data_IF_107940304804
#
_entry.id   IF_107940304804
#
_cell.length_a   1.000
_cell.length_b   1.000
_cell.length_c   1.000
_cell.angle_alpha   90.00
_cell.angle_beta   90.00
_cell.angle_gamma   90.00
#
_symmetry.space_group_name_H-M   'P 1'
#
loop_
_entity.id
_entity.type
_entity.pdbx_description
1 polymer ?
#
# COMPACT_ATOMS: atom_id res chain seq x y z
N UNK A 1 66.56 -6.45 38.93
CA UNK A 1 67.08 -6.24 37.90
C UNK A 1 66.43 -7.16 36.83
N UNK A 2 66.36 -6.53 35.79
CA UNK A 2 66.66 -5.74 34.74
C UNK A 2 66.01 -4.81 34.46
N UNK A 3 66.03 -3.47 34.39
CA UNK A 3 65.28 -2.67 33.71
C UNK A 3 65.32 -2.12 32.48
N UNK A 4 64.67 -2.06 31.67
CA UNK A 4 64.41 -1.71 30.11
C UNK A 4 64.15 -0.52 29.66
N UNK A 5 64.64 0.86 29.92
CA UNK A 5 64.27 2.49 29.67
C UNK A 5 64.14 2.11 28.24
N UNK A 6 63.71 3.45 28.07
CA UNK A 6 63.73 4.54 27.06
C UNK A 6 63.42 4.23 25.67
N UNK A 7 62.80 5.15 24.83
CA UNK A 7 62.46 6.10 24.11
C UNK A 7 61.62 6.68 23.54
N UNK A 8 60.41 7.73 23.96
CA UNK A 8 60.67 8.62 24.13
C UNK A 8 60.56 9.48 22.58
N UNK A 9 59.33 10.21 22.70
CA UNK A 9 59.34 11.52 21.46
C UNK A 9 58.91 10.71 19.75
N UNK A 10 58.06 11.77 19.48
CA UNK A 10 57.37 12.80 18.68
C UNK A 10 56.66 12.91 18.30
N UNK A 11 55.61 13.99 18.54
CA UNK A 11 54.82 15.01 18.51
C UNK A 11 55.10 15.68 17.53
N UNK A 12 54.69 15.87 16.29
CA UNK A 12 54.30 16.97 15.18
C UNK A 12 53.35 17.16 14.35
N UNK A 13 52.63 17.67 14.79
CA UNK A 13 51.36 18.99 14.04
C UNK A 13 51.50 18.78 12.62
N UNK A 14 50.38 18.76 11.62
CA UNK A 14 49.81 19.18 10.83
C UNK A 14 48.31 19.35 10.73
N UNK A 15 47.83 20.36 10.76
CA UNK A 15 46.60 20.85 10.12
C UNK A 15 46.68 20.83 9.00
N UNK A 16 45.57 20.49 8.44
CA UNK A 16 44.91 20.65 7.28
C UNK A 16 43.29 20.73 7.21
N UNK A 17 42.89 21.74 7.12
CA UNK A 17 41.60 21.83 6.66
C UNK A 17 41.27 21.18 5.59
N UNK A 18 40.66 20.48 5.48
CA UNK A 18 40.09 20.31 4.12
C UNK A 18 38.44 20.41 3.92
N UNK A 19 37.87 21.36 3.30
CA UNK A 19 36.70 22.23 2.78
C UNK A 19 35.77 20.93 1.96
N UNK A 20 35.31 19.96 2.22
CA UNK A 20 34.86 18.32 1.51
C UNK A 20 33.64 19.87 0.75
N UNK A 21 33.58 19.81 -0.59
CA UNK A 21 32.62 20.38 -1.30
C UNK A 21 31.49 19.22 -1.27
N UNK A 22 30.09 19.60 -1.32
CA UNK A 22 28.94 18.99 -0.99
C UNK A 22 28.77 18.58 -2.48
N UNK A 23 28.89 17.47 -3.03
CA UNK A 23 28.60 16.80 -4.07
C UNK A 23 27.18 16.84 -4.20
N UNK A 24 26.27 17.65 -5.19
CA UNK A 24 25.06 17.02 -5.42
C UNK A 24 24.47 15.42 -5.91
N UNK A 25 23.02 15.38 -4.88
CA UNK A 25 22.82 13.42 -4.83
C UNK A 25 21.62 14.22 -6.03
N UNK A 26 22.00 14.16 -7.40
CA UNK A 26 21.43 13.80 -8.03
C UNK A 26 20.30 12.56 -8.78
N UNK A 27 21.15 11.24 -8.10
CA UNK A 27 20.77 10.17 -8.56
C UNK A 27 19.97 9.41 -7.69
N UNK A 28 19.27 10.28 -6.43
CA UNK A 28 18.04 9.67 -5.69
C UNK A 28 16.90 10.40 -6.29
N UNK A 29 16.55 11.61 -7.14
CA UNK A 29 15.42 11.99 -7.57
C UNK A 29 15.12 11.23 -9.17
N UNK A 30 15.85 10.96 -9.67
CA UNK A 30 16.16 10.60 -11.04
C UNK A 30 15.49 9.17 -11.32
N UNK A 31 15.35 8.59 -10.16
CA UNK A 31 14.90 7.06 -10.26
C UNK A 31 13.15 7.63 -9.38
N UNK A 32 12.47 8.52 -8.76
CA UNK A 32 11.06 8.78 -9.06
C UNK A 32 10.66 9.46 -10.12
N UNK A 33 11.54 9.55 -11.22
CA UNK A 33 10.54 9.93 -12.77
C UNK A 33 11.18 9.16 -13.48
N UNK A 34 10.96 7.94 -13.73
CA UNK A 34 10.93 7.05 -14.71
C UNK A 34 9.48 7.20 -15.47
N UNK A 35 9.20 7.31 -16.29
CA UNK A 35 7.99 7.34 -17.33
C UNK A 35 7.51 6.71 -16.94
N UNK A 36 5.89 6.37 -17.10
CA UNK A 36 5.25 5.70 -16.50
C UNK A 36 4.80 4.58 -18.37
N UNK A 37 5.39 4.67 -19.28
CA UNK A 37 5.36 3.91 -20.20
C UNK A 37 5.90 2.49 -20.35
N UNK A 38 6.96 2.11 -19.41
CA UNK A 38 7.53 0.98 -19.89
C UNK A 38 7.09 -0.08 -18.02
N UNK A 39 6.13 -0.28 -18.05
CA UNK A 39 5.60 -1.59 -16.70
C UNK A 39 4.27 -1.92 -17.70
N UNK A 40 4.51 -2.49 -18.78
CA UNK A 40 3.99 -3.85 -19.09
C UNK A 40 4.74 -5.46 -18.00
N UNK A 41 4.61 -5.18 -16.90
CA UNK A 41 4.80 -5.97 -16.02
C UNK A 41 3.91 -7.17 -16.14
N UNK A 42 4.44 -8.20 -17.25
CA UNK A 42 4.00 -9.43 -17.26
C UNK A 42 3.93 -10.37 -15.76
N UNK A 43 2.55 -9.79 -15.06
CA UNK A 43 2.44 -10.16 -13.93
C UNK A 43 1.44 -11.61 -14.28
N UNK A 44 2.52 -12.82 -13.99
CA UNK A 44 2.22 -14.09 -14.34
C UNK A 44 0.96 -14.51 -13.40
N UNK A 45 -0.03 -14.38 -13.56
CA UNK A 45 -1.53 -15.07 -13.73
C UNK A 45 -1.67 -15.92 -12.34
N UNK A 46 -1.84 -14.95 -11.50
CA UNK A 46 -2.14 -15.23 -10.11
C UNK A 46 -3.56 -15.68 -10.85
N UNK A 47 -3.94 -17.11 -10.65
CA UNK A 47 -4.97 -17.55 -10.91
C UNK A 47 -6.59 -16.67 -10.07
N UNK A 48 -6.94 -15.61 -10.09
CA UNK A 48 -7.72 -14.98 -9.68
C UNK A 48 -7.67 -13.92 -10.81
N UNK A 49 -8.70 -13.39 -11.89
CA UNK A 49 -9.01 -13.00 -12.37
C UNK A 49 -9.17 -11.37 -12.04
N UNK A 50 -8.55 -10.77 -11.22
CA UNK A 50 -8.64 -9.20 -10.39
C UNK A 50 -9.36 -8.55 -11.11
N UNK A 51 -9.73 -8.43 -12.63
CA UNK A 51 -10.01 -7.22 -13.14
C UNK A 51 -11.56 -7.84 -13.51
N UNK A 52 -12.30 -9.07 -13.35
CA UNK A 52 -13.44 -9.66 -13.31
C UNK A 52 -13.97 -9.53 -12.18
N UNK A 53 -13.29 -9.42 -11.25
CA UNK A 53 -13.79 -8.95 -9.90
C UNK A 53 -13.98 -7.50 -9.38
N UNK A 54 -13.35 -6.97 -10.14
CA UNK A 54 -13.10 -5.38 -9.75
C UNK A 54 -13.79 -4.98 -10.57
N UNK A 55 -14.62 -5.34 -11.90
CA UNK A 55 -15.81 -5.13 -12.78
C UNK A 55 -17.30 -5.10 -12.16
N UNK A 56 -17.18 -6.98 -11.15
CA UNK A 56 -18.54 -7.09 -10.21
C UNK A 56 -18.41 -6.21 -9.45
N UNK A 57 -17.45 -5.52 -8.45
CA UNK A 57 -17.68 -4.57 -7.74
C UNK A 57 -17.73 -2.84 -8.29
N UNK A 58 -17.50 -2.70 -9.44
CA UNK A 58 -17.65 -1.39 -9.84
C UNK A 58 -19.30 -1.03 -10.05
N UNK A 59 -19.91 -2.63 -10.97
CA UNK A 59 -21.02 -2.69 -11.34
C UNK A 59 -22.08 -2.69 -9.94
N UNK A 60 -21.47 -3.33 -8.69
CA UNK A 60 -22.52 -3.12 -7.50
C UNK A 60 -22.14 -1.94 -6.33
N UNK A 61 -20.77 -0.85 -7.06
CA UNK A 61 -20.62 0.02 -6.29
C UNK A 61 -21.66 1.12 -7.46
N UNK A 62 -21.81 1.31 -8.84
CA UNK A 62 -22.93 1.97 -9.48
C UNK A 62 -24.33 1.41 -9.03
N UNK A 63 -24.74 0.05 -8.46
CA UNK A 63 -25.87 -0.01 -8.37
C UNK A 63 -26.10 1.00 -6.87
N UNK A 64 -25.09 0.65 -6.20
CA UNK A 64 -25.27 1.61 -4.65
C UNK A 64 -25.63 2.91 -4.66
N UNK A 65 -25.10 3.70 -5.63
CA UNK A 65 -25.14 4.96 -5.82
C UNK A 65 -26.45 5.46 -6.69
N UNK A 66 -26.98 4.59 -7.47
CA UNK A 66 -28.17 4.82 -8.21
C UNK A 66 -29.36 4.19 -7.07
N UNK A 67 -28.87 3.66 -6.22
CA UNK A 67 -30.27 3.00 -5.75
C UNK A 67 -30.35 3.31 -4.20
N UNK A 68 -29.33 4.04 -3.26
CA UNK A 68 -28.82 4.28 -2.43
C UNK A 68 -29.87 3.39 -1.50
N UNK A 69 -30.18 2.07 -1.36
CA UNK A 69 -30.86 1.21 -0.57
C UNK A 69 -29.93 0.78 0.76
N UNK A 70 -30.61 0.08 1.54
CA UNK A 70 -29.84 -0.98 3.06
C UNK A 70 -29.83 -2.11 1.81
N UNK A 71 -30.39 -3.05 0.71
CA UNK A 71 -30.21 -3.98 0.51
C UNK A 71 -28.85 -3.66 -0.73
N UNK A 72 -28.68 -2.63 -1.62
CA UNK A 72 -27.36 -2.44 -2.65
C UNK A 72 -26.05 -2.46 -1.25
N UNK A 73 -26.15 -1.47 -0.33
CA UNK A 73 -25.26 -1.47 0.43
C UNK A 73 -24.85 -3.03 1.01
N UNK A 74 -25.85 -3.66 1.76
CA UNK A 74 -25.58 -4.98 1.90
C UNK A 74 -24.89 -5.74 1.30
N UNK A 75 -24.98 -5.83 0.03
CA UNK A 75 -24.57 -6.09 -1.12
C UNK A 75 -23.25 -5.96 -1.31
N UNK A 76 -22.69 -4.56 -1.31
CA UNK A 76 -21.71 -3.74 -1.69
C UNK A 76 -20.69 -4.57 -0.37
N UNK A 77 -21.24 -4.28 0.85
CA UNK A 77 -20.34 -4.61 1.88
C UNK A 77 -20.39 -6.18 1.99
N UNK A 78 -21.24 -7.07 1.92
CA UNK A 78 -20.71 -8.92 1.50
C UNK A 78 -19.74 -8.77 0.19
N UNK A 79 -19.55 -8.44 -0.92
CA UNK A 79 -18.46 -8.60 -1.53
C UNK A 79 -17.09 -8.39 -1.39
N UNK A 80 -17.12 -6.99 -1.04
CA UNK A 80 -15.93 -6.57 0.18
C UNK A 80 -15.19 -7.47 0.72
N UNK A 81 -16.11 -7.76 1.54
CA UNK A 81 -15.68 -9.06 2.61
C UNK A 81 -14.99 -10.33 1.83
N UNK A 82 -15.72 -10.46 1.13
CA UNK A 82 -15.30 -11.75 0.45
C UNK A 82 -14.44 -11.63 -0.28
N UNK A 83 -13.86 -10.49 -1.04
CA UNK A 83 -12.70 -10.26 -1.70
C UNK A 83 -11.65 -10.03 -0.51
N UNK A 84 -11.33 -9.39 0.65
CA UNK A 84 -10.52 -9.18 1.74
C UNK A 84 -10.56 -10.70 2.32
N UNK A 85 -11.48 -11.62 2.04
CA UNK A 85 -11.07 -12.91 3.04
C UNK A 85 -10.30 -14.15 2.20
N UNK A 86 -10.88 -13.91 0.60
CA UNK A 86 -10.38 -15.02 -0.39
C UNK A 86 -8.89 -14.58 -0.79
N UNK A 87 -8.27 -12.94 -0.64
CA UNK A 87 -7.20 -12.45 -0.76
C UNK A 87 -5.99 -12.76 0.30
N UNK A 88 -6.81 -12.53 1.76
CA UNK A 88 -6.42 -13.54 3.26
C UNK A 88 -5.76 -14.37 3.07
N UNK A 89 -6.80 -15.62 2.12
CA UNK A 89 -6.54 -17.10 2.22
C UNK A 89 -5.07 -17.07 1.27
N UNK A 90 -4.98 -16.47 0.33
CA UNK A 90 -4.30 -17.00 -0.92
C UNK A 90 -3.19 -16.27 -0.09
N UNK A 91 -2.47 -15.28 0.57
CA UNK A 91 -1.75 -14.67 1.12
C UNK A 91 -0.90 -15.52 2.06
N UNK A 92 -1.56 -16.04 2.80
CA UNK A 92 -1.49 -16.98 3.72
C UNK A 92 -0.82 -18.56 3.10
N UNK A 93 -1.33 -18.96 1.97
CA UNK A 93 -1.02 -19.85 1.41
C UNK A 93 0.27 -19.61 0.94
N UNK A 94 0.66 -18.30 0.35
CA UNK A 94 2.14 -18.39 -0.78
C UNK A 94 2.90 -17.91 0.35
N UNK A 95 2.29 -17.37 1.85
CA UNK A 95 3.52 -17.15 3.02
C UNK A 95 4.44 -18.33 3.57
N UNK A 96 2.86 -19.58 3.25
CA UNK A 96 3.27 -20.93 3.74
C UNK A 96 4.52 -21.52 2.56
N UNK A 97 4.04 -21.57 0.99
CA UNK A 97 5.02 -22.13 0.67
C UNK A 97 6.38 -21.11 0.23
N UNK A 98 6.32 -20.34 0.56
CA UNK A 98 7.89 -19.76 -0.03
C UNK A 98 8.82 -18.98 1.71
N UNK A 99 8.41 -19.12 2.81
CA UNK A 99 8.69 -18.70 3.61
C UNK A 99 8.69 -17.24 3.81
N UNK A 100 7.16 -16.63 4.07
CA UNK A 100 6.87 -15.39 4.11
C UNK A 100 7.60 -14.25 4.30
N UNK A 101 8.19 -13.38 4.12
CA UNK A 101 8.00 -11.78 4.60
C UNK A 101 7.19 -11.35 5.87
N UNK A 102 7.26 -10.91 6.85
CA UNK A 102 6.60 -10.01 7.85
C UNK A 102 6.07 -8.93 7.62
N UNK A 103 6.58 -8.77 6.32
CA UNK A 103 6.48 -6.75 6.15
C UNK A 103 5.29 -6.94 5.29
N UNK A 104 4.83 -8.11 4.57
CA UNK A 104 3.32 -7.38 3.92
C UNK A 104 2.31 -8.06 4.24
N UNK A 105 2.18 -8.78 5.40
CA UNK A 105 1.10 -8.86 6.38
C UNK A 105 0.54 -7.03 7.14
N UNK A 106 2.01 -6.44 7.70
CA UNK A 106 1.34 -5.36 7.86
C UNK A 106 0.45 -4.56 7.56
N UNK A 107 0.81 -4.39 5.94
CA UNK A 107 0.27 -3.43 4.94
C UNK A 107 -0.84 -4.12 4.76
N UNK A 108 -1.42 -5.27 4.46
CA UNK A 108 -2.65 -5.67 4.42
C UNK A 108 -3.34 -5.65 5.22
N UNK A 109 -3.04 -5.76 7.02
CA UNK A 109 -3.92 -5.18 8.06
C UNK A 109 -4.24 -4.32 8.17
N UNK A 110 -3.41 -3.24 7.70
CA UNK A 110 -3.66 -1.79 7.69
C UNK A 110 -4.61 -1.17 6.63
N UNK A 111 -4.23 -1.57 5.39
CA UNK A 111 -5.31 -1.27 4.02
C UNK A 111 -6.88 -2.33 4.47
N UNK A 112 -7.02 -3.07 4.87
CA UNK A 112 -8.33 -4.10 5.41
C UNK A 112 -9.06 -3.22 6.70
N UNK A 113 -8.21 -2.64 7.51
CA UNK A 113 -8.88 -1.40 8.27
C UNK A 113 -9.26 -0.08 7.92
N UNK A 114 -8.19 0.58 6.86
CA UNK A 114 -9.32 1.46 6.46
C UNK A 114 -10.26 1.21 5.59
N UNK A 115 -9.96 0.19 4.74
CA UNK A 115 -11.38 -0.77 3.85
C UNK A 115 -12.44 -0.38 4.45
N UNK A 116 -12.46 -0.93 6.18
CA UNK A 116 -13.61 -0.63 7.11
C UNK A 116 -13.92 0.34 7.53
N UNK A 117 -12.99 1.26 7.85
CA UNK A 117 -13.71 2.51 7.54
C UNK A 117 -14.33 3.45 7.12
N UNK A 118 -14.15 3.19 5.78
CA UNK A 118 -14.47 3.58 4.26
C UNK A 118 -15.86 2.93 4.50
N UNK A 119 -16.19 1.50 4.57
CA UNK A 119 -17.51 0.99 5.09
C UNK A 119 -18.19 1.76 5.61
N UNK A 120 -17.87 2.15 7.11
CA UNK A 120 -18.62 2.62 7.95
C UNK A 120 -18.95 4.03 7.20
N UNK A 121 -18.73 4.78 6.78
CA UNK A 121 -18.61 5.96 5.84
C UNK A 121 -19.40 5.87 4.66
N UNK A 122 -19.33 5.22 4.06
CA UNK A 122 -20.76 4.48 2.79
C UNK A 122 -21.89 4.41 3.87
N UNK A 123 -21.94 3.98 4.89
CA UNK A 123 -23.46 3.19 5.34
C UNK A 123 -23.44 4.98 6.04
N UNK A 124 -23.06 5.78 6.57
CA UNK A 124 -23.32 6.71 7.36
C UNK A 124 -23.75 8.00 6.05
N UNK A 125 -23.44 8.11 5.14
CA UNK A 125 -23.84 8.33 3.78
C UNK A 125 -24.83 8.07 2.94
N UNK A 126 -25.03 6.81 3.25
CA UNK A 126 -26.59 5.98 2.81
C UNK A 126 -27.55 6.36 3.91
N UNK A 127 -27.46 6.47 5.18
CA UNK A 127 -28.41 6.79 6.16
C UNK A 127 -28.80 8.19 6.41
N UNK A 128 -27.67 9.14 6.23
CA UNK A 128 -27.76 10.92 5.97
C UNK A 128 -28.72 10.97 5.08
N UNK A 129 -29.67 11.88 4.82
CA UNK A 129 -30.60 12.40 4.02
C UNK A 129 -29.78 13.67 3.13
N UNK A 130 -28.67 13.92 3.81
CA UNK A 130 -28.26 15.65 3.35
C UNK A 130 -26.93 15.25 2.26
N UNK A 131 -26.16 14.14 2.45
CA UNK A 131 -24.92 13.85 1.65
C UNK A 131 -25.15 13.16 0.13
N UNK A 132 -24.44 13.92 -0.95
CA UNK A 132 -24.55 14.16 -2.66
C UNK A 132 -24.49 13.15 -2.98
N UNK A 133 -24.73 12.46 -4.44
CA UNK A 133 -24.21 10.92 -5.11
C UNK A 133 -22.56 11.39 -5.28
N UNK A 134 -22.09 12.90 -5.17
CA UNK A 134 -20.94 12.45 -5.52
C UNK A 134 -19.99 12.27 -4.28
N UNK A 135 -20.22 12.65 -3.01
CA UNK A 135 -19.50 12.34 -2.12
C UNK A 135 -19.40 10.96 -2.23
N UNK A 136 -21.35 10.10 -2.55
CA UNK A 136 -20.68 8.58 -1.93
C UNK A 136 -19.84 7.68 -3.15
N UNK A 137 -19.98 8.52 -4.78
CA UNK A 137 -18.92 7.92 -5.32
C UNK A 137 -18.00 7.99 -4.87
N UNK A 138 -16.96 9.16 -4.18
CA UNK A 138 -16.12 9.25 -4.07
C UNK A 138 -15.49 8.41 -3.11
N UNK A 139 -16.10 8.24 -2.41
CA UNK A 139 -15.70 6.81 -1.18
C UNK A 139 -15.46 5.36 -1.62
N UNK A 140 -16.57 5.21 -2.32
CA UNK A 140 -16.73 4.26 -3.45
C UNK A 140 -15.83 3.51 -4.30
N UNK A 141 -14.96 5.01 -4.94
CA UNK A 141 -13.81 5.09 -5.62
C UNK A 141 -12.27 4.79 -4.75
N UNK A 142 -12.42 5.18 -3.44
CA UNK A 142 -11.56 5.07 -2.63
C UNK A 142 -10.98 3.90 -1.86
N UNK A 143 -12.40 3.25 -1.61
CA UNK A 143 -12.60 1.83 -1.57
C UNK A 143 -12.12 0.81 -3.07
N UNK A 144 -12.20 1.11 -4.30
CA UNK A 144 -12.01 0.47 -5.03
C UNK A 144 -10.34 0.90 -5.12
N UNK A 145 -9.48 1.80 -5.13
CA UNK A 145 -7.91 2.22 -5.03
C UNK A 145 -7.74 1.36 -3.80
N UNK A 146 -8.01 1.70 -2.86
CA UNK A 146 -7.78 0.70 -1.18
C UNK A 146 -7.23 -0.76 -1.94
N UNK A 147 -8.38 -1.19 -2.64
CA UNK A 147 -8.68 -2.47 -2.58
C UNK A 147 -7.48 -3.30 -3.75
N UNK A 148 -7.14 -1.95 -5.36
CA UNK A 148 -6.37 -2.29 -5.79
C UNK A 148 -4.42 -2.32 -5.37
N UNK A 149 -4.40 -1.66 -4.14
CA UNK A 149 -3.27 -1.56 -3.55
C UNK A 149 -3.27 -3.03 -2.16
N UNK A 150 -4.54 -3.10 -2.05
CA UNK A 150 -4.25 -4.48 -0.67
C UNK A 150 -4.03 -5.67 -2.05
N UNK A 151 -4.77 -5.54 -3.22
CA UNK A 151 -3.82 -7.00 -4.14
C UNK A 151 -2.58 -7.14 -5.25
N UNK A 152 -2.12 -6.04 -4.87
CA UNK A 152 -0.55 -6.05 -5.11
C UNK A 152 0.46 -6.55 -4.47
#
# INVERSE_FOLDING_TARGET
>A
MKINSSNSSLISKKDKKSTSKVKKSSSFFSSLFQPVDALEVKEEESGLNYDSILEELESIGKELILKRNMGSLERYKKKIRSLLDEFNKKSQNTAFLVGGSLSNDHNQLQISRVVNDNLVDVTNKIMSSEKSSVDLAATIDNIKGLLIDYMK
#
